data_IF_130789090987
#
_entry.id   IF_130789090987
#
_cell.length_a   1.000
_cell.length_b   1.000
_cell.length_c   1.000
_cell.angle_alpha   90.00
_cell.angle_beta   90.00
_cell.angle_gamma   90.00
#
_symmetry.space_group_name_H-M   'P 1'
#
loop_
_entity.id
_entity.type
_entity.pdbx_description
1 polymer ?
#
# COMPACT_ATOMS: atom_id res chain seq x y z
N UNK A 1 -57.39 2.83 -12.86
CA UNK A 1 -57.17 3.29 -12.09
C UNK A 1 -55.96 3.04 -11.15
N UNK A 2 -54.99 2.72 -12.12
CA UNK A 2 -53.80 1.98 -11.37
C UNK A 2 -52.48 1.98 -11.58
N UNK A 3 -52.11 3.17 -12.75
CA UNK A 3 -51.05 3.75 -13.38
C UNK A 3 -50.15 5.05 -12.08
N UNK A 4 -50.97 5.39 -11.08
CA UNK A 4 -50.33 6.71 -10.36
C UNK A 4 -50.23 5.89 -9.32
N UNK A 5 -49.49 4.75 -8.34
CA UNK A 5 -49.09 4.56 -7.47
C UNK A 5 -47.19 3.76 -7.82
N UNK A 6 -47.62 3.81 -8.99
CA UNK A 6 -45.47 3.46 -9.32
C UNK A 6 -44.83 4.46 -9.42
N UNK A 7 -45.46 6.14 -9.50
CA UNK A 7 -44.61 7.13 -9.59
C UNK A 7 -44.35 7.38 -8.36
N UNK A 8 -44.79 7.57 -6.97
CA UNK A 8 -45.01 7.94 -6.31
C UNK A 8 -43.59 7.17 -5.38
N UNK A 9 -43.92 5.72 -5.44
CA UNK A 9 -42.45 5.17 -4.97
C UNK A 9 -40.86 5.65 -5.84
N UNK A 10 -40.90 5.73 -7.08
CA UNK A 10 -39.82 6.14 -7.80
C UNK A 10 -39.02 7.59 -7.57
N UNK A 11 -39.83 8.46 -7.31
CA UNK A 11 -40.01 9.86 -6.46
C UNK A 11 -39.35 9.77 -4.71
N UNK A 12 -40.03 8.64 -4.09
CA UNK A 12 -39.76 8.50 -2.81
C UNK A 12 -37.84 7.75 -2.46
N UNK A 13 -38.15 7.22 -3.88
CA UNK A 13 -36.44 6.29 -3.17
C UNK A 13 -35.71 7.67 -3.87
N UNK A 14 -35.63 8.50 -4.79
CA UNK A 14 -34.94 9.39 -5.39
C UNK A 14 -34.54 10.57 -4.39
N UNK A 15 -35.72 10.73 -3.78
CA UNK A 15 -35.55 11.91 -2.53
C UNK A 15 -34.43 11.26 -1.30
N UNK A 16 -34.62 9.61 -1.20
CA UNK A 16 -34.17 9.48 0.28
C UNK A 16 -32.58 9.13 -0.97
N UNK A 17 -32.17 8.82 -1.40
CA UNK A 17 -30.95 8.76 -1.97
C UNK A 17 -30.07 10.06 -2.21
N UNK A 18 -30.28 11.19 -3.01
CA UNK A 18 -29.87 12.34 -2.33
C UNK A 18 -29.62 12.89 -1.02
N UNK A 19 -30.95 12.85 -0.48
CA UNK A 19 -30.74 13.15 1.23
C UNK A 19 -29.56 12.05 2.15
N UNK A 20 -29.18 10.71 1.47
CA UNK A 20 -27.94 10.66 2.08
C UNK A 20 -26.57 11.01 1.75
N UNK A 21 -26.29 11.28 0.36
CA UNK A 21 -25.81 12.19 0.22
C UNK A 21 -25.22 13.17 0.51
N UNK A 22 -26.37 14.01 0.92
CA UNK A 22 -25.62 15.35 1.40
C UNK A 22 -25.42 15.24 2.77
N UNK A 23 -25.25 14.26 3.50
CA UNK A 23 -24.75 13.89 4.83
C UNK A 23 -23.48 13.43 4.67
N UNK A 24 -22.65 13.07 3.75
CA UNK A 24 -21.66 13.02 3.35
C UNK A 24 -20.33 14.22 3.64
N UNK A 25 -19.89 14.14 4.70
CA UNK A 25 -18.63 15.20 4.63
C UNK A 25 -17.87 15.22 3.85
N UNK A 26 -16.61 16.28 3.61
CA UNK A 26 -15.62 16.54 3.03
C UNK A 26 -14.97 15.32 3.34
N UNK A 27 -14.29 14.94 1.76
CA UNK A 27 -13.52 13.73 2.09
C UNK A 27 -12.15 14.33 1.34
N UNK A 28 -10.90 14.29 2.41
CA UNK A 28 -9.64 15.06 2.07
C UNK A 28 -8.48 14.45 1.32
N UNK A 29 -8.13 14.29 0.23
CA UNK A 29 -7.00 13.49 -0.25
C UNK A 29 -5.78 14.85 -0.13
N UNK A 30 -4.82 13.81 -0.24
CA UNK A 30 -3.44 14.42 0.24
C UNK A 30 -2.47 13.16 -0.40
N UNK A 31 -1.26 13.53 -1.23
CA UNK A 31 -0.31 12.99 -2.33
C UNK A 31 0.95 13.10 -1.41
N UNK A 32 1.25 12.01 -0.96
CA UNK A 32 2.77 12.05 -0.07
C UNK A 32 4.01 11.63 -0.80
N UNK A 33 5.01 12.68 -0.92
CA UNK A 33 6.50 12.10 -1.81
C UNK A 33 7.20 12.40 -0.55
N UNK A 34 8.43 11.88 -1.00
CA UNK A 34 9.72 11.94 -0.39
C UNK A 34 10.66 11.49 -1.19
N UNK A 35 11.91 12.44 -1.02
CA UNK A 35 13.06 12.14 -1.88
C UNK A 35 13.62 10.99 -1.00
N UNK A 36 13.29 10.19 0.09
CA UNK A 36 13.90 9.02 0.71
C UNK A 36 13.69 7.91 0.54
N UNK A 37 12.50 7.99 -0.32
CA UNK A 37 11.93 6.49 -1.56
C UNK A 37 12.25 7.05 -2.78
N UNK A 38 12.69 5.70 -3.56
CA UNK A 38 12.25 5.98 -5.25
C UNK A 38 11.39 6.39 -5.59
N UNK A 39 11.40 7.19 -6.49
CA UNK A 39 11.03 8.22 -7.48
C UNK A 39 9.33 7.30 -8.23
N UNK A 40 8.09 7.81 -8.59
CA UNK A 40 7.59 7.06 -9.59
C UNK A 40 8.29 6.84 -10.34
N UNK A 41 8.35 5.45 -11.20
CA UNK A 41 8.60 5.17 -12.54
C UNK A 41 7.32 4.58 -13.72
N UNK A 42 6.17 5.52 -13.02
CA UNK A 42 4.90 5.61 -14.02
C UNK A 42 3.85 6.43 -13.74
N UNK A 43 2.78 6.70 -13.81
CA UNK A 43 1.74 7.59 -13.51
C UNK A 43 0.97 7.08 -12.50
N UNK A 44 1.81 7.62 -11.03
CA UNK A 44 1.25 7.24 -10.16
C UNK A 44 2.22 7.38 -8.96
N UNK A 45 1.76 8.00 -7.84
CA UNK A 45 2.31 8.24 -6.52
C UNK A 45 2.89 7.56 -5.88
N UNK A 46 3.73 8.04 -4.83
CA UNK A 46 4.94 6.88 -4.05
C UNK A 46 3.42 6.58 -2.78
N UNK A 47 2.68 7.49 -2.31
CA UNK A 47 1.04 6.75 -1.53
C UNK A 47 0.27 8.20 -1.84
N UNK A 48 -0.84 7.87 -1.26
CA UNK A 48 -2.21 8.41 -1.33
C UNK A 48 -3.27 8.65 -0.02
N UNK A 49 -3.14 9.78 0.74
CA UNK A 49 -3.54 9.77 2.42
C UNK A 49 -5.06 10.58 1.66
N UNK A 50 -6.12 8.99 2.07
CA UNK A 50 -7.77 9.71 2.04
C UNK A 50 -7.76 9.62 3.57
N UNK A 51 -7.94 10.92 4.24
CA UNK A 51 -8.50 11.35 5.39
C UNK A 51 -7.56 10.57 6.47
N UNK A 52 -7.33 9.53 7.07
CA UNK A 52 -6.45 8.81 7.86
C UNK A 52 -5.74 7.48 7.36
N UNK A 53 -6.85 7.23 5.41
CA UNK A 53 -5.98 5.78 5.35
C UNK A 53 -5.10 6.60 4.35
N UNK A 54 -4.08 5.58 4.49
CA UNK A 54 -2.98 5.78 3.64
C UNK A 54 -2.53 4.52 2.57
N UNK A 55 -2.56 5.02 1.52
CA UNK A 55 -2.55 3.71 0.41
C UNK A 55 -0.69 3.99 -0.04
N UNK A 56 -0.38 2.79 -0.01
CA UNK A 56 1.09 2.90 -0.12
C UNK A 56 1.35 2.01 -1.67
N UNK A 57 1.85 2.50 -2.56
CA UNK A 57 2.06 1.82 -4.10
C UNK A 57 3.25 1.02 -3.60
N UNK A 58 3.41 -0.04 -4.36
CA UNK A 58 4.24 -1.05 -4.48
C UNK A 58 5.95 -0.80 -4.14
N UNK A 59 6.57 -1.16 -3.48
CA UNK A 59 7.93 -1.12 -3.12
C UNK A 59 8.48 -2.07 -3.63
N UNK A 60 9.71 -1.85 -4.82
CA UNK A 60 10.50 -2.51 -4.92
C UNK A 60 12.36 -2.27 -3.91
N UNK A 61 12.97 -3.54 -4.10
CA UNK A 61 14.08 -3.02 -3.79
C UNK A 61 15.02 -2.04 -4.50
N UNK A 62 14.20 -0.92 -5.51
CA UNK A 62 15.30 0.38 -5.52
C UNK A 62 16.10 0.89 -4.84
N UNK A 63 17.43 1.17 -4.54
CA UNK A 63 18.37 2.40 -3.90
C UNK A 63 17.72 3.50 -4.65
N UNK A 64 17.04 4.82 -4.13
CA UNK A 64 16.31 5.97 -3.73
C UNK A 64 17.01 6.45 -4.86
N UNK A 65 19.04 6.89 -4.75
CA UNK A 65 19.30 7.63 -5.18
C UNK A 65 19.95 7.12 -6.94
N UNK A 66 20.08 6.20 -6.79
CA UNK A 66 20.63 5.19 -8.37
C UNK A 66 19.48 4.74 -9.03
N UNK A 67 17.95 4.35 -8.43
CA UNK A 67 17.32 3.76 -9.11
C UNK A 67 17.57 2.39 -9.77
N UNK A 68 18.18 2.10 -9.34
CA UNK A 68 18.76 0.49 -9.37
C UNK A 68 18.28 -0.74 -8.01
N UNK A 69 18.06 -1.43 -8.91
CA UNK A 69 17.69 -2.67 -7.89
C UNK A 69 19.17 -3.00 -7.04
N UNK A 70 19.21 -3.04 -5.46
CA UNK A 70 20.14 -3.79 -5.08
C UNK A 70 20.29 -4.53 -5.35
N UNK A 71 22.21 -5.19 -4.90
CA UNK A 71 22.51 -6.08 -4.93
C UNK A 71 22.41 -7.54 -6.31
N UNK A 72 22.48 -6.41 -7.32
CA UNK A 72 22.62 -6.72 -8.86
C UNK A 72 23.97 -6.63 -9.19
N UNK A 73 24.76 -6.29 -8.82
CA UNK A 73 26.16 -6.04 -9.65
C UNK A 73 26.57 -6.91 -10.01
N UNK A 74 27.35 -6.66 -10.87
CA UNK A 74 27.81 -7.52 -12.12
C UNK A 74 27.19 -8.57 -12.66
N UNK A 75 25.88 -8.20 -13.10
CA UNK A 75 25.03 -9.12 -14.03
C UNK A 75 24.60 -10.46 -12.74
N UNK A 76 24.26 -9.98 -11.29
CA UNK A 76 23.80 -11.86 -10.50
C UNK A 76 22.55 -11.53 -10.27
N UNK A 77 21.91 -12.66 -10.47
CA UNK A 77 20.43 -12.76 -9.94
C UNK A 77 19.79 -11.76 -9.19
N UNK A 78 20.64 -10.91 -8.49
CA UNK A 78 20.08 -10.16 -7.51
C UNK A 78 19.82 -11.04 -5.75
N UNK A 79 19.23 -10.50 -4.66
CA UNK A 79 19.49 -10.92 -3.31
C UNK A 79 17.77 -10.65 -3.02
N UNK A 80 17.44 -11.58 -3.20
CA UNK A 80 15.78 -11.74 -2.36
C UNK A 80 15.59 -10.83 -0.63
N UNK A 81 16.40 -11.55 -0.40
CA UNK A 81 16.53 -10.63 1.07
C UNK A 81 17.20 -9.14 1.23
N UNK A 82 18.16 -8.63 0.40
CA UNK A 82 18.41 -7.59 0.06
C UNK A 82 17.46 -6.55 -0.71
N UNK A 83 16.50 -6.94 -1.86
CA UNK A 83 15.67 -6.52 -2.28
C UNK A 83 14.42 -6.26 -1.26
N UNK A 84 14.18 -7.12 -0.78
CA UNK A 84 13.06 -7.23 0.57
C UNK A 84 13.29 -6.33 1.69
N UNK A 85 14.67 -6.17 2.10
CA UNK A 85 14.75 -5.55 3.10
C UNK A 85 14.83 -3.66 2.60
N UNK A 86 15.27 -3.16 1.13
CA UNK A 86 15.47 -2.32 0.73
C UNK A 86 13.82 -1.85 0.18
N UNK A 87 12.48 -2.64 0.07
CA UNK A 87 11.40 -2.44 -0.15
C UNK A 87 10.95 -1.84 0.86
N UNK A 88 10.87 -2.63 1.81
CA UNK A 88 10.35 -2.07 3.27
C UNK A 88 11.37 -0.33 3.76
N UNK A 89 12.83 -0.51 3.91
CA UNK A 89 13.41 0.61 4.05
C UNK A 89 12.54 1.94 2.81
N UNK A 90 12.19 1.57 1.71
CA UNK A 90 11.45 2.61 1.17
C UNK A 90 10.04 2.75 1.48
N UNK A 91 9.44 1.97 1.79
CA UNK A 91 7.83 1.71 2.31
C UNK A 91 8.24 2.64 4.10
N UNK A 92 9.08 2.60 4.96
CA UNK A 92 9.09 2.89 6.15
C UNK A 92 9.62 4.93 6.07
N UNK A 93 10.27 5.26 4.59
CA UNK A 93 10.28 6.30 4.52
C UNK A 93 8.89 7.21 4.19
N UNK A 94 8.49 6.47 3.27
CA UNK A 94 6.96 6.90 2.73
C UNK A 94 5.89 6.86 3.92
N UNK A 95 6.01 6.41 4.96
CA UNK A 95 4.77 6.42 5.91
C UNK A 95 5.58 7.39 6.91
N UNK A 96 7.24 7.29 7.11
CA UNK A 96 7.46 8.75 8.22
C UNK A 96 7.29 10.16 7.15
N UNK A 97 7.17 10.28 5.71
CA UNK A 97 6.54 11.46 5.29
C UNK A 97 5.31 11.70 5.02
N UNK A 98 4.41 10.33 5.68
CA UNK A 98 3.07 10.97 6.09
C UNK A 98 2.65 10.67 7.40
N UNK A 99 3.33 10.97 8.15
CA UNK A 99 3.35 11.20 9.63
C UNK A 99 3.08 9.82 10.70
N UNK A 100 3.72 8.48 9.82
CA UNK A 100 3.37 7.21 10.63
C UNK A 100 4.88 6.42 10.21
N UNK A 101 4.58 5.12 10.83
CA UNK A 101 5.26 4.49 11.29
C UNK A 101 5.07 2.99 10.48
N UNK A 102 5.73 1.79 11.14
CA UNK A 102 5.39 0.28 10.94
C UNK A 102 3.77 0.00 11.34
N UNK A 103 4.29 0.72 12.95
CA UNK A 103 3.36 -0.01 13.38
C UNK A 103 1.00 1.19 12.98
N UNK A 104 1.63 1.54 12.23
CA UNK A 104 0.55 2.22 11.55
C UNK A 104 -0.26 1.22 10.06
N UNK A 105 0.75 0.46 9.84
CA UNK A 105 0.64 -0.23 8.85
C UNK A 105 -0.48 -1.65 9.21
N UNK A 106 -2.13 -1.55 8.49
CA UNK A 106 -2.85 -2.48 8.39
C UNK A 106 -2.71 -3.61 8.24
N UNK A 107 -2.55 -3.79 6.71
CA UNK A 107 -2.10 -4.63 5.58
C UNK A 107 -0.88 -4.23 4.76
N UNK A 108 -0.84 -5.85 4.40
CA UNK A 108 0.15 -5.46 3.48
C UNK A 108 0.22 -6.74 2.22
N UNK A 109 0.52 -6.41 1.22
CA UNK A 109 0.16 -7.45 -0.14
C UNK A 109 1.98 -7.39 -0.19
N UNK A 110 1.96 -8.87 -0.38
CA UNK A 110 4.21 -8.98 -0.99
C UNK A 110 3.42 -9.73 -2.25
N UNK A 111 4.04 -9.65 -3.31
CA UNK A 111 4.24 -10.64 -4.58
C UNK A 111 5.70 -10.79 -4.85
N UNK A 112 5.40 -12.21 -4.91
CA UNK A 112 7.18 -12.83 -5.65
C UNK A 112 7.07 -13.21 -6.40
N UNK A 113 8.24 -12.79 -7.07
CA UNK A 113 8.89 -13.81 -8.38
C UNK A 113 8.83 -15.20 -8.46
N UNK A 114 9.37 -15.84 -7.11
CA UNK A 114 9.63 -16.96 -6.87
C UNK A 114 9.09 -17.18 -5.55
N UNK A 115 7.90 -17.94 -5.48
CA UNK A 115 7.49 -18.79 -3.67
C UNK A 115 7.99 -19.28 -2.99
N UNK A 116 8.96 -20.13 -3.84
CA UNK A 116 10.00 -20.33 -3.00
C UNK A 116 11.44 -19.25 -2.15
N UNK A 117 10.91 -18.33 -2.69
CA UNK A 117 11.73 -17.20 -1.66
C UNK A 117 10.67 -17.03 -0.03
N UNK A 118 9.35 -17.19 0.19
CA UNK A 118 8.82 -16.95 0.65
C UNK A 118 9.32 -16.70 2.16
N UNK A 119 10.46 -18.07 2.40
CA UNK A 119 10.79 -17.50 4.04
C UNK A 119 12.02 -17.22 4.14
N UNK A 120 12.89 -16.89 3.36
CA UNK A 120 13.89 -15.56 3.21
C UNK A 120 13.17 -14.18 3.15
N UNK A 121 12.32 -13.80 2.46
CA UNK A 121 11.38 -12.90 2.96
C UNK A 121 10.66 -12.36 4.04
N UNK A 122 10.51 -13.56 4.76
CA UNK A 122 9.53 -13.33 5.74
C UNK A 122 10.59 -13.49 6.91
N UNK A 123 12.12 -13.68 6.90
CA UNK A 123 13.01 -13.45 7.46
C UNK A 123 13.47 -11.82 7.69
N UNK A 124 13.08 -11.10 6.86
CA UNK A 124 13.46 -9.88 6.61
C UNK A 124 12.26 -9.40 7.26
N UNK A 125 11.48 -9.53 6.62
CA UNK A 125 9.83 -8.82 7.28
C UNK A 125 9.72 -8.86 8.49
N UNK A 126 9.93 -10.02 9.31
CA UNK A 126 9.61 -9.55 10.83
C UNK A 126 10.53 -9.08 11.49
N UNK A 127 11.49 -8.26 11.14
CA UNK A 127 12.81 -7.31 11.48
C UNK A 127 12.66 -5.88 11.47
N UNK A 128 11.02 -5.62 10.41
CA UNK A 128 10.41 -4.30 10.56
C UNK A 128 8.94 -4.49 11.18
N UNK A 129 8.50 -5.16 10.91
CA UNK A 129 7.21 -5.52 11.69
C UNK A 129 7.23 -6.33 13.25
N UNK A 130 7.51 -6.14 14.18
CA UNK A 130 8.15 -6.77 15.54
C UNK A 130 6.80 -7.25 16.41
N UNK A 131 5.67 -6.67 16.32
CA UNK A 131 4.59 -6.74 16.77
C UNK A 131 3.23 -6.08 16.24
N UNK A 132 2.26 -6.42 16.75
CA UNK A 132 0.75 -6.43 16.10
C UNK A 132 0.82 -6.51 14.44
N UNK A 133 1.50 -7.77 13.73
CA UNK A 133 1.45 -8.02 12.80
C UNK A 133 0.71 -7.39 11.71
N UNK A 134 0.53 -6.70 10.60
CA UNK A 134 -0.68 -6.10 9.85
C UNK A 134 -1.43 -7.48 9.23
N UNK A 135 -2.60 -7.63 9.01
CA UNK A 135 -3.47 -8.42 8.24
C UNK A 135 -2.39 -8.12 6.51
N UNK A 136 -1.96 -10.09 5.76
CA UNK A 136 -1.22 -9.77 4.86
C UNK A 136 -1.59 -11.26 3.68
N UNK A 137 -1.55 -10.64 2.47
CA UNK A 137 -1.18 -11.92 1.73
C UNK A 137 0.27 -12.07 0.90
N UNK A 138 0.41 -13.13 0.22
CA UNK A 138 1.40 -12.86 -0.12
C UNK A 138 1.31 -14.46 -1.41
N UNK A 139 1.53 -14.23 -2.46
CA UNK A 139 1.62 -15.33 -3.37
C UNK A 139 2.97 -14.57 -4.67
N UNK A 140 2.83 -16.24 -5.50
CA UNK A 140 3.46 -15.57 -6.74
C UNK A 140 3.19 -14.68 -7.90
N UNK A 141 3.75 -13.89 -8.18
CA UNK A 141 3.18 -13.05 -9.89
C UNK A 141 4.22 -14.06 -10.69
N UNK A 142 3.48 -13.51 -12.05
CA UNK A 142 4.27 -13.63 -13.88
C UNK A 142 5.28 -12.44 -13.15
N UNK A 143 5.56 -11.87 -13.39
CA UNK A 143 6.66 -10.78 -13.49
C UNK A 143 6.25 -10.03 -12.25
N UNK A 144 7.43 -8.81 -12.14
CA UNK A 144 7.62 -8.00 -11.24
C UNK A 144 8.33 -7.06 -12.16
N UNK A 145 8.16 -5.34 -12.00
CA UNK A 145 8.84 -4.39 -12.81
C UNK A 145 9.89 -4.04 -12.82
N UNK A 146 11.08 -4.36 -13.62
CA UNK A 146 12.59 -4.15 -13.95
C UNK A 146 13.04 -5.34 -13.41
N UNK A 147 12.32 -6.32 -13.03
CA UNK A 147 12.57 -7.61 -12.80
C UNK A 147 13.16 -7.91 -11.86
N UNK A 148 11.85 -7.26 -10.71
CA UNK A 148 12.41 -7.53 -9.13
C UNK A 148 12.09 -8.57 -8.55
N UNK A 149 12.48 -9.14 -7.37
CA UNK A 149 12.34 -10.81 -6.77
C UNK A 149 10.78 -10.55 -6.06
N UNK A 150 11.14 -9.19 -5.50
CA UNK A 150 9.59 -9.35 -4.28
C UNK A 150 9.55 -7.47 -4.54
N UNK A 151 8.09 -7.49 -4.50
CA UNK A 151 7.15 -5.95 -4.45
C UNK A 151 6.37 -6.28 -2.96
N UNK A 152 6.40 -4.81 -2.55
CA UNK A 152 5.44 -5.01 -1.10
C UNK A 152 4.57 -3.66 -0.78
N UNK A 153 3.20 -3.58 -1.45
CA UNK A 153 2.33 -2.54 -0.95
C UNK A 153 1.60 -2.74 0.49
N UNK A 154 1.02 -1.34 0.99
CA UNK A 154 0.64 -1.24 1.93
C UNK A 154 -0.53 -0.77 2.22
N UNK A 155 -1.52 -0.53 3.23
CA UNK A 155 -2.28 -0.02 3.77
C UNK A 155 -2.03 0.70 5.25
N UNK A 156 -2.28 1.51 5.28
CA UNK A 156 -1.71 2.42 7.09
C UNK A 156 -2.80 3.18 7.70
N UNK A 157 -3.05 3.27 8.61
CA UNK A 157 -3.75 4.27 9.39
C UNK A 157 -3.41 5.41 10.21
N UNK A 158 -3.43 6.66 9.45
CA UNK A 158 -2.38 7.74 9.92
C UNK A 158 -2.95 7.91 11.72
N UNK A 159 -2.00 8.31 12.77
CA UNK A 159 -2.53 8.44 13.82
C UNK A 159 -2.56 7.61 14.44
N UNK A 160 -2.75 7.89 15.87
CA UNK A 160 -2.73 6.98 17.46
C UNK A 160 -3.81 5.53 17.14
N UNK A 161 -3.20 4.38 17.21
CA UNK A 161 -3.69 3.11 16.96
C UNK A 161 -3.79 2.83 18.53
N UNK A 162 -4.96 2.31 19.19
CA UNK A 162 -5.20 1.49 20.24
C UNK A 162 -5.72 0.47 20.44
N UNK A 163 -4.73 -0.69 20.12
CA UNK A 163 -5.28 -1.87 19.85
C UNK A 163 -6.49 -2.35 21.31
N UNK A 164 -7.12 -2.92 20.71
CA UNK A 164 -8.21 -3.54 21.87
C UNK A 164 -7.91 -5.42 21.79
N UNK A 165 -7.73 -5.70 22.79
CA UNK A 165 -8.17 -7.29 22.82
C UNK A 165 -9.20 -8.11 22.76
#
# INVERSE_FOLDING_TARGET
MHIYRHFRSIYAVQKNFTRTMSGLGEVHRTIISTNKAPGAIGPYNQAVLVDRTLYISGQIGFEPKTMQIVGRENGSKGHVQMEAKQALENMGEILKAAGASYNNVVKTTVLLADINDFVAVNDVYKTFFTSNYPARAAYQVAALPKGALVEIEAVAVVGTIKDTA
#
